data_IF_579265506236
#
_entry.id   IF_579265506236
#
_cell.length_a   1.000
_cell.length_b   1.000
_cell.length_c   1.000
_cell.angle_alpha   90.00
_cell.angle_beta   90.00
_cell.angle_gamma   90.00
#
_symmetry.space_group_name_H-M   'P 1'
#
loop_
_entity.id
_entity.type
_entity.pdbx_description
1 polymer ?
#
# COMPACT_ATOMS: atom_id res chain seq x y z
N UNK A 1 -29.61 63.39 -44.29
CA UNK A 1 -28.16 64.21 -44.93
C UNK A 1 -27.08 64.03 -43.60
N UNK A 2 -25.88 63.48 -44.36
CA UNK A 2 -24.65 63.01 -43.77
C UNK A 2 -24.73 62.00 -43.28
N UNK A 3 -24.08 60.50 -43.96
CA UNK A 3 -22.53 60.39 -44.64
C UNK A 3 -21.62 60.64 -43.29
N UNK A 4 -20.92 59.33 -42.90
CA UNK A 4 -20.17 58.29 -43.13
C UNK A 4 -18.92 57.99 -42.73
N UNK A 5 -18.65 56.75 -42.67
CA UNK A 5 -17.13 56.27 -42.07
C UNK A 5 -16.26 56.20 -41.52
N UNK A 6 -15.96 55.38 -41.69
CA UNK A 6 -14.19 55.03 -40.12
C UNK A 6 -14.85 54.10 -38.84
N UNK A 7 -14.20 52.96 -38.88
CA UNK A 7 -13.52 51.75 -39.23
C UNK A 7 -12.77 51.58 -37.84
N UNK A 8 -12.76 50.12 -38.00
CA UNK A 8 -11.80 48.75 -37.18
C UNK A 8 -11.72 49.27 -36.00
N UNK A 9 -11.62 47.82 -35.33
CA UNK A 9 -10.98 46.90 -34.92
C UNK A 9 -11.72 45.80 -34.42
N UNK A 10 -11.97 44.95 -34.40
CA UNK A 10 -12.23 43.30 -33.99
C UNK A 10 -11.00 43.21 -32.90
N UNK A 11 -11.48 42.67 -31.68
CA UNK A 11 -10.95 41.84 -30.96
C UNK A 11 -11.47 40.46 -30.61
N UNK A 12 -12.03 40.01 -30.96
CA UNK A 12 -12.27 38.09 -30.75
C UNK A 12 -11.12 37.82 -29.77
N UNK A 13 -11.98 37.74 -28.38
CA UNK A 13 -11.11 36.78 -27.10
C UNK A 13 -11.72 35.35 -27.65
N UNK A 14 -10.95 34.83 -27.78
CA UNK A 14 -10.45 33.39 -28.48
C UNK A 14 -10.80 32.52 -27.19
N UNK A 15 -11.78 32.32 -26.24
CA UNK A 15 -10.97 31.86 -24.37
C UNK A 15 -10.83 30.10 -25.37
N UNK A 16 -9.69 29.83 -25.11
CA UNK A 16 -8.49 28.49 -25.44
C UNK A 16 -8.96 28.08 -24.03
N UNK A 17 -10.10 27.44 -23.49
CA UNK A 17 -10.06 26.72 -22.52
C UNK A 17 -8.90 25.27 -22.66
N UNK A 18 -7.82 25.59 -22.32
CA UNK A 18 -7.06 24.45 -22.33
C UNK A 18 -7.53 23.80 -21.22
N UNK A 19 -8.34 22.49 -20.93
CA UNK A 19 -8.83 21.28 -20.21
C UNK A 19 -7.27 21.00 -20.11
N UNK A 20 -6.48 21.20 -19.91
CA UNK A 20 -5.25 20.38 -18.95
C UNK A 20 -5.78 19.31 -18.01
N UNK A 21 -6.12 18.11 -19.07
CA UNK A 21 -6.46 16.88 -18.76
C UNK A 21 -4.87 16.23 -18.35
N UNK A 22 -4.72 16.43 -16.70
CA UNK A 22 -3.85 15.92 -16.05
C UNK A 22 -4.22 14.46 -16.38
N UNK A 23 -3.21 13.38 -17.28
CA UNK A 23 -3.01 12.92 -17.57
C UNK A 23 -2.52 11.72 -16.07
N UNK A 24 -3.01 11.84 -14.83
CA UNK A 24 -2.46 11.11 -13.80
C UNK A 24 -2.10 9.83 -14.64
N UNK A 25 -0.73 9.47 -14.93
CA UNK A 25 -0.04 8.38 -15.09
C UNK A 25 -0.28 7.31 -14.00
N UNK A 26 -1.27 6.48 -14.25
CA UNK A 26 -1.32 5.67 -13.15
C UNK A 26 -0.37 4.75 -13.23
N UNK A 27 0.83 5.20 -12.20
CA UNK A 27 2.33 4.37 -12.09
C UNK A 27 1.56 2.80 -11.91
N UNK A 28 2.10 1.63 -12.59
CA UNK A 28 1.76 0.55 -11.28
C UNK A 28 2.27 0.79 -10.33
N UNK A 29 0.99 0.28 -9.49
CA UNK A 29 1.61 0.51 -7.92
C UNK A 29 2.71 -0.88 -8.00
N UNK A 30 3.33 -0.40 -6.75
CA UNK A 30 4.48 -1.21 -5.93
C UNK A 30 4.51 -1.45 -4.80
N UNK A 31 4.49 -2.28 -4.36
CA UNK A 31 5.12 -2.69 -2.76
C UNK A 31 6.63 -2.69 -2.57
N UNK A 32 7.40 -1.68 -1.31
CA UNK A 32 8.46 -2.22 -1.18
C UNK A 32 8.44 -2.63 0.35
N UNK A 33 9.34 -3.20 0.86
CA UNK A 33 9.82 -3.67 2.09
C UNK A 33 10.06 -2.48 3.21
N UNK A 34 9.60 -2.01 4.46
CA UNK A 34 9.91 -1.34 4.95
C UNK A 34 10.70 -1.85 6.24
N UNK A 35 12.37 -2.03 6.42
CA UNK A 35 13.15 -2.63 7.44
C UNK A 35 12.32 -1.45 8.63
N UNK A 36 12.69 -2.58 9.46
CA UNK A 36 11.45 -2.08 11.09
C UNK A 36 12.92 -2.29 11.90
N UNK A 37 13.26 -0.97 12.35
CA UNK A 37 14.60 -0.65 13.37
C UNK A 37 14.26 -0.34 14.86
N UNK A 38 15.05 -0.56 15.95
CA UNK A 38 14.95 0.33 16.69
C UNK A 38 15.04 1.75 16.95
N UNK A 39 14.25 2.74 17.52
CA UNK A 39 14.04 4.04 17.11
C UNK A 39 15.21 4.68 17.15
N UNK A 40 16.35 4.28 18.57
CA UNK A 40 17.46 4.40 18.50
C UNK A 40 18.25 3.14 19.22
N UNK A 41 19.75 3.14 19.26
CA UNK A 41 20.29 1.83 20.41
C UNK A 41 19.82 1.86 21.35
N UNK A 42 19.58 3.11 21.94
CA UNK A 42 18.86 3.68 23.33
C UNK A 42 17.66 3.17 24.02
N UNK A 43 17.27 3.07 22.96
CA UNK A 43 15.47 2.78 22.82
C UNK A 43 15.15 1.94 21.90
N UNK A 44 14.74 0.76 22.56
CA UNK A 44 13.94 -0.51 21.93
C UNK A 44 12.98 -0.75 22.64
N UNK A 45 11.93 0.43 23.31
CA UNK A 45 10.60 0.10 23.32
C UNK A 45 9.72 0.78 22.18
N UNK A 46 10.38 1.12 21.14
CA UNK A 46 9.98 1.90 20.18
C UNK A 46 10.93 1.83 18.82
N UNK A 47 9.68 0.81 18.13
CA UNK A 47 10.81 0.61 16.74
C UNK A 47 9.96 1.30 15.48
N UNK A 48 10.75 2.05 14.51
CA UNK A 48 10.27 2.85 13.15
C UNK A 48 10.93 2.38 12.22
N UNK A 49 9.96 2.18 11.05
CA UNK A 49 9.58 1.98 9.94
C UNK A 49 9.35 3.18 8.76
N UNK A 50 10.44 3.58 8.07
CA UNK A 50 10.11 5.02 7.23
C UNK A 50 10.35 4.94 5.64
N UNK A 51 9.70 5.76 4.61
CA UNK A 51 9.27 5.94 4.03
C UNK A 51 9.85 7.18 3.26
N UNK A 52 9.29 7.73 1.93
CA UNK A 52 9.85 9.29 1.72
C UNK A 52 8.21 10.18 2.79
N UNK A 53 7.34 9.77 3.05
CA UNK A 53 6.39 10.81 3.45
C UNK A 53 5.82 10.11 4.62
N UNK A 54 6.25 8.60 5.07
CA UNK A 54 5.27 7.91 5.81
C UNK A 54 6.39 7.22 7.20
N UNK A 55 6.05 8.04 8.73
CA UNK A 55 7.06 6.95 9.79
C UNK A 55 5.63 6.04 10.06
N UNK A 56 6.22 4.87 10.29
CA UNK A 56 5.26 3.75 10.75
C UNK A 56 6.00 3.30 12.07
N UNK A 57 5.33 3.15 13.42
CA UNK A 57 5.78 3.21 14.61
C UNK A 57 4.98 2.03 15.05
N UNK A 58 5.83 0.84 15.75
CA UNK A 58 5.62 0.17 16.55
C UNK A 58 5.76 -0.09 18.19
N UNK A 59 5.00 -0.34 19.04
CA UNK A 59 5.44 -0.51 20.22
C UNK A 59 6.26 -1.85 20.52
N UNK A 60 7.23 -2.00 21.19
CA UNK A 60 7.90 -3.28 21.91
C UNK A 60 7.83 -3.02 23.58
N UNK A 61 7.09 -3.73 23.92
CA UNK A 61 7.26 -3.92 25.52
C UNK A 61 8.37 -5.37 25.87
N UNK A 62 8.79 -6.13 24.96
CA UNK A 62 9.92 -7.13 25.21
C UNK A 62 11.53 -6.20 25.38
N UNK A 63 11.90 -6.85 26.62
CA UNK A 63 13.25 -6.27 27.31
C UNK A 63 14.36 -6.77 27.05
N UNK A 64 13.98 -8.06 26.46
CA UNK A 64 15.34 -9.03 26.25
C UNK A 64 15.22 -9.78 24.53
N UNK A 65 16.12 -10.38 23.79
CA UNK A 65 16.46 -10.81 23.14
C UNK A 65 15.77 -10.26 21.49
N UNK A 66 16.16 -10.72 20.64
CA UNK A 66 15.60 -9.96 19.36
C UNK A 66 14.28 -10.25 18.97
N UNK A 67 13.49 -8.73 18.61
CA UNK A 67 12.17 -8.72 18.53
C UNK A 67 11.73 -9.18 16.65
N UNK A 68 11.22 -10.03 16.61
CA UNK A 68 10.37 -10.34 15.50
C UNK A 68 9.17 -9.89 15.08
N UNK A 69 8.25 -9.83 16.52
CA UNK A 69 6.73 -9.60 15.66
C UNK A 69 6.48 -8.30 17.18
N UNK A 70 5.31 -7.61 16.98
CA UNK A 70 5.07 -6.83 17.68
C UNK A 70 3.06 -7.23 18.13
N UNK A 71 2.72 -7.62 19.07
CA UNK A 71 1.33 -8.05 19.44
C UNK A 71 1.13 -7.09 20.09
N UNK A 72 1.35 -5.82 20.69
CA UNK A 72 0.73 -4.92 21.49
C UNK A 72 0.30 -3.62 20.60
N UNK A 73 -0.95 -3.21 20.29
CA UNK A 73 -1.34 -2.23 19.72
C UNK A 73 -1.06 -0.95 20.15
N UNK A 74 -0.95 0.43 19.98
CA UNK A 74 -1.26 0.14 18.49
C UNK A 74 0.05 0.36 17.19
N UNK A 75 -0.71 -0.39 15.87
CA UNK A 75 0.69 0.41 15.44
C UNK A 75 0.11 1.97 14.92
N UNK A 76 1.17 3.03 14.86
CA UNK A 76 0.99 4.57 14.52
C UNK A 76 1.69 4.97 13.28
N UNK A 77 0.33 5.26 12.57
CA UNK A 77 1.05 6.40 11.13
C UNK A 77 0.97 7.52 11.00
N UNK A 78 2.51 8.40 10.91
CA UNK A 78 3.09 9.29 11.19
C UNK A 78 3.19 10.28 9.47
N UNK A 79 2.13 10.62 8.81
CA UNK A 79 2.52 11.78 7.72
C UNK A 79 3.30 12.66 8.34
N UNK A 80 4.20 12.92 7.25
CA UNK A 80 5.56 13.86 7.82
C UNK A 80 5.54 14.70 6.67
N UNK A 81 4.34 14.73 5.93
CA UNK A 81 4.01 15.69 4.46
C UNK A 81 2.97 16.49 5.38
N UNK A 82 1.64 15.94 5.80
CA UNK A 82 0.78 16.78 6.40
C UNK A 82 0.87 16.83 8.07
N UNK A 83 1.80 16.18 8.84
CA UNK A 83 1.74 16.52 9.94
C UNK A 83 0.98 15.82 10.58
N UNK A 84 -0.05 14.97 10.13
CA UNK A 84 -0.85 14.23 11.17
C UNK A 84 -0.82 12.78 11.18
N UNK A 85 -1.40 11.98 12.57
CA UNK A 85 -1.26 10.95 12.62
C UNK A 85 -2.01 9.87 12.69
N UNK A 86 -2.27 8.79 12.36
CA UNK A 86 -3.58 8.01 12.60
C UNK A 86 -2.86 6.62 13.53
N UNK A 87 -3.77 5.75 14.26
CA UNK A 87 -3.21 4.54 14.42
C UNK A 87 -4.04 3.44 13.78
N UNK A 88 -3.71 2.00 14.08
CA UNK A 88 -4.64 0.95 13.91
C UNK A 88 -4.26 0.43 14.95
N UNK A 89 -5.49 -0.21 15.61
CA UNK A 89 -5.89 -1.10 16.14
C UNK A 89 -5.46 -2.45 15.58
N UNK A 90 -5.08 -3.83 16.68
CA UNK A 90 -4.98 -4.84 16.08
C UNK A 90 -3.57 -5.76 16.46
N UNK A 91 -3.00 -6.48 15.71
CA UNK A 91 -1.53 -7.13 16.78
C UNK A 91 -2.35 -9.22 16.03
N UNK A 92 -0.91 -9.74 16.24
CA UNK A 92 0.41 -9.69 16.28
C UNK A 92 0.57 -9.44 14.71
N UNK A 93 1.71 -8.65 14.73
CA UNK A 93 1.97 -7.86 13.15
C UNK A 93 3.84 -8.70 13.26
N UNK A 94 4.00 -9.14 12.17
CA UNK A 94 5.30 -9.48 11.58
C UNK A 94 6.33 -8.42 11.47
N UNK A 95 7.56 -8.80 12.52
CA UNK A 95 8.84 -7.03 11.88
C UNK A 95 9.00 -7.18 10.59
N UNK A 96 9.16 -8.27 10.05
CA UNK A 96 9.94 -8.64 8.61
C UNK A 96 8.69 -8.37 7.88
N UNK A 97 7.67 -8.09 8.06
CA UNK A 97 5.89 -8.46 6.73
C UNK A 97 5.54 -6.66 7.10
N UNK A 98 6.24 -6.08 6.85
CA UNK A 98 5.67 -4.54 6.96
C UNK A 98 6.32 -4.16 5.29
N UNK A 99 5.16 -3.53 4.63
CA UNK A 99 5.58 -2.63 3.25
C UNK A 99 4.84 -1.69 3.03
N UNK A 100 5.46 -0.81 2.30
CA UNK A 100 4.59 0.45 1.75
C UNK A 100 4.29 0.46 0.45
N UNK A 101 3.09 1.43 -0.36
CA UNK A 101 3.32 1.34 -2.07
C UNK A 101 4.30 2.28 -2.18
N UNK A 102 4.67 2.71 -3.41
CA UNK A 102 5.70 3.31 -4.03
C UNK A 102 5.05 5.16 -3.84
N UNK A 103 4.23 5.20 -3.61
CA UNK A 103 3.51 6.52 -3.45
C UNK A 103 2.95 7.06 -2.21
N UNK A 104 3.42 6.35 -1.28
CA UNK A 104 3.35 5.80 0.63
C UNK A 104 2.12 6.39 0.94
N UNK A 105 0.87 5.57 0.04
CA UNK A 105 -0.99 6.10 0.19
C UNK A 105 -1.46 4.72 1.00
N UNK A 106 -0.76 3.70 0.59
CA UNK A 106 -0.89 2.12 1.15
C UNK A 106 0.00 1.60 2.16
N UNK A 107 -0.07 0.73 3.60
CA UNK A 107 0.64 0.22 4.23
C UNK A 107 0.40 -1.18 4.25
N UNK A 108 0.95 -2.56 3.57
CA UNK A 108 0.78 -3.48 4.14
C UNK A 108 1.43 -4.20 5.41
N UNK A 109 0.75 -4.75 6.54
CA UNK A 109 1.19 -5.51 7.40
C UNK A 109 0.61 -7.14 7.64
N UNK A 110 1.88 -7.69 7.57
CA UNK A 110 1.29 -9.02 7.37
C UNK A 110 1.15 -9.24 9.51
N UNK A 111 -0.52 -9.50 9.50
CA UNK A 111 -1.00 -9.94 10.88
C UNK A 111 -1.53 -11.59 11.24
N UNK A 112 -0.77 -11.62 12.40
CA UNK A 112 -1.53 -13.44 12.84
C UNK A 112 -1.86 -13.46 14.02
N UNK A 113 -2.64 -14.61 13.96
CA UNK A 113 -3.11 -14.68 15.95
C UNK A 113 -3.73 -15.91 15.96
N UNK A 114 -3.18 -16.79 16.21
CA UNK A 114 -3.28 -19.04 16.23
C UNK A 114 -2.70 -19.11 15.03
N UNK A 115 -3.43 -19.59 14.50
CA UNK A 115 -3.50 -20.29 12.78
C UNK A 115 -3.96 -19.58 11.59
N UNK A 116 -4.42 -18.16 11.94
CA UNK A 116 -4.82 -17.81 10.99
C UNK A 116 -3.84 -16.52 10.87
N UNK A 117 -3.38 -16.23 9.34
CA UNK A 117 -2.41 -15.16 8.90
C UNK A 117 -3.22 -14.67 8.19
N UNK A 118 -2.90 -13.02 7.92
CA UNK A 118 -3.32 -11.99 6.78
C UNK A 118 -2.16 -11.06 6.38
N UNK A 119 -2.35 -10.37 5.24
CA UNK A 119 -1.90 -9.26 4.98
C UNK A 119 -2.95 -8.56 4.78
N UNK A 120 -2.31 -7.27 5.42
CA UNK A 120 -3.90 -6.30 5.41
C UNK A 120 -3.57 -4.86 5.20
N UNK A 121 -4.28 -4.18 4.09
CA UNK A 121 -3.56 -3.43 3.26
C UNK A 121 -4.49 -2.08 4.24
N UNK A 122 -3.46 -0.64 4.31
CA UNK A 122 -4.45 0.37 5.27
C UNK A 122 -3.78 1.48 4.43
N UNK A 123 -4.98 2.56 4.82
CA UNK A 123 -4.90 3.92 4.24
C UNK A 123 -3.91 4.53 5.15
N UNK A 124 -2.78 5.25 4.50
CA UNK A 124 -1.46 5.78 5.61
C UNK A 124 -2.49 7.28 5.93
N UNK A 125 -3.30 7.81 5.61
CA UNK A 125 -3.79 8.79 6.38
C UNK A 125 -4.77 8.79 6.97
N UNK A 126 -5.73 7.74 6.50
CA UNK A 126 -6.99 7.29 7.79
C UNK A 126 -6.95 6.52 8.55
N UNK A 127 -5.99 5.46 8.40
CA UNK A 127 -5.31 4.26 8.71
C UNK A 127 -6.51 3.32 8.63
N UNK A 128 -7.69 3.44 7.90
CA UNK A 128 -8.63 2.59 7.28
C UNK A 128 -8.08 1.50 6.79
N UNK A 129 -8.78 0.17 6.91
CA UNK A 129 -8.46 -0.81 6.24
C UNK A 129 -8.92 -0.75 5.13
N UNK A 130 -8.50 -0.48 3.86
CA UNK A 130 -8.62 -1.20 2.58
C UNK A 130 -8.99 -2.54 1.49
N UNK A 131 -8.13 -3.62 2.17
CA UNK A 131 -8.35 -4.95 1.58
C UNK A 131 -7.64 -5.61 2.83
N UNK A 132 -7.94 -7.35 2.58
CA UNK A 132 -7.29 -8.10 3.39
C UNK A 132 -7.35 -9.29 2.09
N UNK A 133 -5.92 -9.78 2.83
CA UNK A 133 -5.92 -11.34 1.63
C UNK A 133 -5.54 -12.51 2.93
N UNK A 134 -6.59 -13.47 2.95
CA UNK A 134 -5.87 -14.56 3.70
C UNK A 134 -4.99 -15.58 3.26
N UNK A 135 -4.24 -15.24 4.02
CA UNK A 135 -2.41 -16.20 3.94
C UNK A 135 -2.07 -17.46 4.72
N UNK A 136 -3.00 -18.12 5.96
CA UNK A 136 -3.64 -18.42 6.69
C UNK A 136 -3.24 -19.88 6.14
N UNK A 137 -1.79 -21.45 6.63
CA UNK A 137 -1.70 -22.13 6.23
C UNK A 137 -1.18 -21.85 4.63
N UNK A 138 -0.55 -21.33 4.14
CA UNK A 138 0.13 -20.56 2.97
C UNK A 138 2.06 -20.41 3.10
N UNK A 139 2.44 -20.65 1.89
CA UNK A 139 3.65 -19.47 1.79
C UNK A 139 3.01 -18.72 1.19
N UNK A 140 3.70 -17.24 0.86
CA UNK A 140 3.55 -16.03 0.19
C UNK A 140 4.27 -15.51 -0.15
N UNK A 141 4.68 -14.41 -1.15
CA UNK A 141 5.39 -13.70 -1.43
C UNK A 141 5.08 -12.77 -2.62
N UNK A 142 5.58 -10.98 -2.02
CA UNK A 142 5.21 -9.49 -2.49
C UNK A 142 6.51 -9.37 -3.43
N UNK A 143 6.02 -9.52 -4.88
CA UNK A 143 7.38 -8.88 -5.41
C UNK A 143 6.87 -7.60 -6.45
N UNK A 144 7.20 -6.20 -6.30
CA UNK A 144 6.62 -5.19 -6.91
C UNK A 144 5.34 -5.32 -6.43
N UNK A 145 4.46 -5.47 -7.98
CA UNK A 145 3.32 -5.34 -8.25
C UNK A 145 2.24 -6.33 -8.25
N UNK A 146 3.33 -7.70 -7.97
CA UNK A 146 2.72 -9.12 -7.43
C UNK A 146 2.66 -9.35 -5.98
N UNK A 147 1.53 -10.43 -5.88
CA UNK A 147 1.50 -11.04 -4.38
C UNK A 147 1.48 -12.03 -5.10
N UNK A 148 2.13 -13.12 -4.14
CA UNK A 148 1.76 -14.91 -5.16
C UNK A 148 1.70 -15.71 -3.04
N UNK A 149 0.47 -16.51 -3.25
CA UNK A 149 -0.22 -17.17 -2.23
C UNK A 149 -0.16 -19.07 -2.85
N UNK A 150 0.49 -19.09 -1.92
CA UNK A 150 0.35 -21.20 -1.93
C UNK A 150 0.22 -21.88 -1.22
N UNK A 151 -0.66 -22.60 -0.95
CA UNK A 151 -1.49 -23.16 0.46
C UNK A 151 -0.42 -24.46 0.22
N UNK A 152 -0.45 -24.69 1.91
CA UNK A 152 1.20 -25.64 2.09
C UNK A 152 -0.13 -26.49 2.45
N UNK A 153 0.09 -27.75 1.97
CA UNK A 153 -0.30 -29.29 2.09
C UNK A 153 -0.98 -29.75 1.02
N UNK A 154 -0.70 -30.09 -0.27
CA UNK A 154 -1.42 -31.57 -0.26
C UNK A 154 -0.37 -32.01 -1.75
N UNK A 155 -0.04 -33.38 -1.89
CA UNK A 155 0.72 -34.16 -2.81
C UNK A 155 0.37 -33.23 -4.00
N UNK A 156 0.12 -32.76 -4.60
CA UNK A 156 0.15 -31.84 -6.03
C UNK A 156 0.31 -30.35 -5.55
N UNK A 157 1.58 -30.09 -6.56
CA UNK A 157 1.92 -28.65 -6.52
C UNK A 157 0.47 -27.63 -7.09
N UNK A 158 -0.04 -27.24 -5.92
CA UNK A 158 -0.76 -26.48 -6.01
C UNK A 158 -0.46 -24.76 -6.76
N UNK A 159 -1.38 -24.59 -7.55
CA UNK A 159 -0.98 -23.44 -8.63
C UNK A 159 -1.17 -21.87 -7.60
N UNK A 160 -0.20 -21.16 -7.42
CA UNK A 160 -0.63 -20.19 -6.42
C UNK A 160 -1.30 -19.19 -7.03
N UNK A 161 -1.84 -18.93 -6.16
CA UNK A 161 -2.89 -17.64 -6.09
C UNK A 161 -2.38 -16.31 -6.45
N UNK A 162 -2.49 -15.58 -7.55
CA UNK A 162 -2.00 -14.45 -7.63
C UNK A 162 -2.99 -13.59 -7.45
N UNK A 163 -2.21 -12.27 -6.91
CA UNK A 163 -3.16 -10.90 -6.76
C UNK A 163 -1.94 -9.90 -7.49
N UNK A 164 -2.72 -9.07 -8.38
CA UNK A 164 -1.91 -8.24 -9.13
C UNK A 164 -2.37 -6.65 -8.28
N UNK A 165 -1.49 -5.68 -7.91
CA UNK A 165 -1.89 -4.54 -7.60
C UNK A 165 -2.74 -3.50 -8.47
N UNK A 166 -3.93 -3.21 -8.28
CA UNK A 166 -4.78 -2.53 -9.11
C UNK A 166 -3.83 -0.92 -9.09
N UNK A 167 -4.26 0.53 -9.40
CA UNK A 167 -3.96 1.96 -9.74
C UNK A 167 -3.77 2.47 -8.30
N UNK A 168 -4.70 1.68 -7.13
CA UNK A 168 -4.88 2.22 -6.25
C UNK A 168 -4.18 1.64 -4.93
N UNK A 169 -3.43 0.84 -5.31
CA UNK A 169 -2.54 -0.42 -4.66
C UNK A 169 -3.32 -1.72 -3.42
N UNK A 170 -4.45 -1.52 -4.18
CA UNK A 170 -5.25 -2.68 -3.84
C UNK A 170 -4.91 -3.75 -4.21
N UNK A 171 -5.24 -5.19 -3.68
CA UNK A 171 -5.48 -6.41 -4.43
C UNK A 171 -6.12 -6.98 -5.01
N UNK A 172 -5.82 -7.52 -6.65
CA UNK A 172 -7.22 -8.04 -7.42
C UNK A 172 -6.60 -9.52 -8.01
N UNK A 173 -7.35 -10.23 -7.59
CA UNK A 173 -7.11 -11.67 -7.66
C UNK A 173 -7.17 -12.09 -9.52
N UNK A 174 -6.02 -12.57 -10.13
CA UNK A 174 -5.59 -12.50 -11.47
C UNK A 174 -6.59 -14.37 -11.75
N UNK A 175 -7.79 -14.41 -12.12
CA UNK A 175 -8.46 -15.60 -12.77
C UNK A 175 -7.82 -16.15 -14.19
N UNK A 176 -6.66 -16.68 -13.87
CA UNK A 176 -6.41 -17.69 -15.01
C UNK A 176 -7.30 -19.09 -15.69
N UNK A 177 -8.16 -18.37 -16.86
CA UNK A 177 -9.00 -19.07 -17.94
C UNK A 177 -8.34 -20.62 -17.45
N UNK A 178 -8.92 -21.53 -17.59
CA UNK A 178 -7.99 -23.00 -18.11
C UNK A 178 -8.02 -22.48 -20.01
N UNK A 179 -7.01 -22.83 -20.20
CA UNK A 179 -6.95 -22.81 -21.69
C UNK A 179 -7.53 -23.99 -22.37
N UNK A 180 -8.47 -23.94 -23.07
CA UNK A 180 -9.01 -25.39 -23.28
C UNK A 180 -8.14 -25.05 -24.90
N UNK A 181 -7.37 -25.54 -25.01
CA UNK A 181 -6.61 -26.88 -26.08
C UNK A 181 -7.74 -27.27 -26.59
N UNK A 182 -8.13 -26.92 -27.98
CA UNK A 182 -8.92 -28.09 -28.76
C UNK A 182 -7.79 -28.78 -29.09
N UNK A 183 -8.05 -30.34 -28.93
CA UNK A 183 -7.15 -31.27 -29.61
C UNK A 183 -7.99 -31.15 -31.42
#
# INVERSE_FOLDING_TARGET
MKNNIFLLRQIVFVLFAMLSTSTVKAGCCTLTNVPINPMSPDRTDIYIGQSNMVELQFRNDKVTGTVEVFPEPPLTINNRKSNTSCAIEGGVWARNGVFISNDDSVVVVHEFSGSNDSLNFYNTQTCKKLNEIDISNSTWNIKESEISVAKQGNKQANKPTIYQLDAFCKPVKLITKPINRKK
#
